data_IF_513929413474
#
_entry.id   IF_513929413474
#
_cell.length_a   1.000
_cell.length_b   1.000
_cell.length_c   1.000
_cell.angle_alpha   90.00
_cell.angle_beta   90.00
_cell.angle_gamma   90.00
#
_symmetry.space_group_name_H-M   'P 1'
#
loop_
_entity.id
_entity.type
_entity.pdbx_description
1 polymer ?
#
# COMPACT_ATOMS: atom_id res chain seq x y z
N UNK A 1 -1.23 -21.02 4.45
CA UNK A 1 -1.65 -20.55 3.80
C UNK A 1 -2.93 -19.36 4.48
N UNK A 2 -3.60 -19.00 6.04
CA UNK A 2 -4.12 -18.06 6.51
C UNK A 2 -3.06 -17.13 6.38
N UNK A 3 -2.08 -17.34 6.89
CA UNK A 3 -1.24 -15.69 6.89
C UNK A 3 -1.16 -14.74 5.66
N UNK A 4 -1.19 -15.26 4.43
CA UNK A 4 -1.21 -14.39 2.74
C UNK A 4 -2.93 -14.06 3.02
N UNK A 5 -4.19 -14.60 3.42
CA UNK A 5 -5.13 -13.92 3.65
C UNK A 5 -5.43 -13.12 4.35
N UNK A 6 -4.48 -13.04 5.90
CA UNK A 6 -4.64 -11.78 6.47
C UNK A 6 -3.64 -11.10 5.97
N UNK A 7 -2.95 -11.12 5.64
CA UNK A 7 -1.97 -10.20 4.82
C UNK A 7 -2.89 -9.26 3.87
N UNK A 8 -3.72 -10.13 3.03
CA UNK A 8 -4.47 -9.57 1.91
C UNK A 8 -5.35 -8.84 2.35
N UNK A 9 -6.35 -9.26 3.56
CA UNK A 9 -7.18 -8.67 3.97
C UNK A 9 -6.98 -7.14 4.92
N UNK A 10 -5.47 -7.14 5.33
CA UNK A 10 -5.42 -6.06 6.37
C UNK A 10 -4.62 -4.78 5.02
N UNK A 11 -3.93 -5.53 3.37
CA UNK A 11 -4.15 -4.52 2.58
C UNK A 11 -5.56 -4.01 2.10
N UNK A 12 -6.22 -4.58 1.85
CA UNK A 12 -7.53 -4.34 1.13
C UNK A 12 -8.15 -3.23 2.31
N UNK A 13 -8.22 -3.26 3.57
CA UNK A 13 -8.92 -2.57 4.86
C UNK A 13 -8.20 -1.11 4.55
N UNK A 14 -6.77 -1.11 4.32
CA UNK A 14 -5.71 -0.02 4.71
C UNK A 14 -6.44 0.67 3.37
N UNK A 15 -6.26 0.12 2.32
CA UNK A 15 -6.67 0.98 0.96
C UNK A 15 -8.15 1.27 0.79
N UNK A 16 -9.26 0.76 1.44
CA UNK A 16 -10.51 1.53 1.88
C UNK A 16 -10.38 2.44 2.52
N UNK A 17 -9.86 2.38 3.80
CA UNK A 17 -9.60 3.35 4.53
C UNK A 17 -9.25 5.28 4.04
N UNK A 18 -7.63 4.59 3.18
CA UNK A 18 -6.58 5.77 2.83
C UNK A 18 -7.59 6.19 1.88
N UNK A 19 -7.91 5.87 0.71
CA UNK A 19 -8.13 6.31 -0.79
C UNK A 19 -9.33 7.53 -0.41
N UNK A 20 -10.54 6.88 0.32
CA UNK A 20 -11.63 7.81 0.76
C UNK A 20 -11.05 9.18 1.63
N UNK A 21 -10.55 8.97 2.25
CA UNK A 21 -9.99 9.91 3.10
C UNK A 21 -8.80 11.11 2.16
N UNK A 22 -8.21 10.32 1.25
CA UNK A 22 -7.54 11.12 0.78
C UNK A 22 -7.90 11.94 -0.41
N UNK A 23 -9.17 11.12 -0.88
CA UNK A 23 -10.25 11.95 -1.86
C UNK A 23 -10.92 13.01 -1.04
N UNK A 24 -11.30 12.45 0.17
CA UNK A 24 -12.18 13.52 0.82
C UNK A 24 -11.32 15.21 1.39
N UNK A 25 -9.59 14.66 0.95
CA UNK A 25 -8.88 15.99 1.15
C UNK A 25 -8.16 16.85 -0.23
N UNK A 26 -8.91 16.34 -1.05
CA UNK A 26 -8.99 16.62 -2.45
C UNK A 26 -8.03 16.32 -3.30
N UNK A 27 -6.93 15.14 -2.95
CA UNK A 27 -5.88 14.80 -3.43
C UNK A 27 -6.30 13.77 -4.38
N UNK A 28 -7.08 13.53 -5.13
CA UNK A 28 -7.45 12.27 -5.96
C UNK A 28 -7.45 11.23 -5.36
N UNK A 29 -7.63 10.12 -6.36
CA UNK A 29 -7.83 8.53 -5.60
C UNK A 29 -6.24 8.16 -5.94
N UNK A 30 -5.39 8.39 -6.57
CA UNK A 30 -3.63 8.14 -6.87
C UNK A 30 -2.89 8.10 -5.52
N UNK A 31 -2.96 9.80 -4.91
CA UNK A 31 -2.52 9.77 -3.84
C UNK A 31 -2.99 8.77 -2.72
N UNK A 32 -4.27 8.09 -2.49
CA UNK A 32 -5.07 7.19 -1.16
C UNK A 32 -4.19 6.26 -1.14
N UNK A 33 -3.89 5.39 -2.88
CA UNK A 33 -3.08 4.61 -3.02
C UNK A 33 -1.96 4.28 -2.27
N UNK A 34 -1.04 5.47 -2.75
CA UNK A 34 0.26 5.50 -2.44
C UNK A 34 0.54 6.22 -0.64
N UNK A 35 -0.38 6.35 -0.02
CA UNK A 35 -0.55 6.58 1.20
C UNK A 35 -0.64 5.32 1.73
N UNK A 36 -1.95 4.64 1.63
CA UNK A 36 -1.98 3.36 2.32
C UNK A 36 -1.01 2.43 1.54
N UNK A 37 -0.11 2.26 0.79
CA UNK A 37 1.03 1.70 0.59
C UNK A 37 2.28 2.16 1.46
N UNK A 38 2.74 3.79 1.54
CA UNK A 38 3.89 3.38 2.35
C UNK A 38 3.05 3.34 3.86
N UNK A 39 1.69 3.22 4.21
CA UNK A 39 1.74 3.16 5.52
C UNK A 39 1.94 1.46 6.14
N UNK A 40 1.46 0.93 4.93
CA UNK A 40 1.33 -0.55 4.98
C UNK A 40 2.44 -0.81 4.97
N UNK A 41 3.41 -0.68 3.75
CA UNK A 41 4.62 -1.35 3.32
C UNK A 41 6.09 -1.21 4.25
N UNK A 42 6.65 -0.06 4.34
CA UNK A 42 7.91 0.06 5.31
C UNK A 42 7.33 0.24 6.69
N UNK A 43 6.05 1.03 7.46
CA UNK A 43 5.42 1.68 8.70
C UNK A 43 5.33 0.19 9.18
N UNK A 44 4.95 -0.65 8.70
CA UNK A 44 4.03 -1.98 9.28
C UNK A 44 5.21 -3.05 9.13
N UNK A 45 6.20 -2.88 8.27
CA UNK A 45 6.90 -4.30 7.84
C UNK A 45 6.73 -5.15 7.65
N UNK A 46 5.39 -5.06 6.34
CA UNK A 46 4.65 -6.14 5.89
C UNK A 46 5.33 -6.25 4.38
N UNK A 47 5.88 -5.67 3.71
CA UNK A 47 6.91 -5.99 2.36
C UNK A 47 8.04 -6.36 3.29
N UNK A 48 8.39 -7.77 3.42
CA UNK A 48 9.62 -8.31 3.46
C UNK A 48 10.45 -8.44 2.48
N UNK A 49 12.11 -8.63 2.26
CA UNK A 49 12.35 -8.46 1.24
C UNK A 49 12.81 -8.34 -0.03
N UNK A 50 11.52 -7.91 -0.84
CA UNK A 50 11.23 -7.62 -2.23
C UNK A 50 11.47 -6.23 -2.45
N UNK A 51 12.42 -5.52 -1.76
CA UNK A 51 13.03 -3.70 -2.04
C UNK A 51 13.37 -4.34 -3.63
N UNK A 52 14.50 -5.32 -3.57
CA UNK A 52 14.92 -4.94 -4.77
C UNK A 52 14.50 -5.48 -5.85
N UNK A 53 13.36 -6.19 -6.16
CA UNK A 53 12.51 -6.12 -7.37
C UNK A 53 11.85 -4.88 -7.67
N UNK A 54 11.25 -4.20 -6.75
CA UNK A 54 10.71 -2.90 -6.31
C UNK A 54 11.33 -1.91 -7.07
N UNK A 55 12.42 -2.18 -6.73
CA UNK A 55 13.32 -0.88 -7.26
C UNK A 55 13.62 -0.92 -8.86
N UNK A 56 13.73 -2.06 -9.32
CA UNK A 56 13.79 -2.39 -10.72
C UNK A 56 12.58 -1.46 -11.55
N UNK A 57 11.50 -2.00 -11.08
CA UNK A 57 10.35 -1.84 -11.51
C UNK A 57 10.24 0.20 -11.56
N UNK A 58 10.46 0.99 -10.08
CA UNK A 58 10.51 1.88 -10.25
C UNK A 58 11.45 2.66 -11.07
N UNK A 59 12.26 2.04 -11.03
CA UNK A 59 13.26 3.01 -12.44
C UNK A 59 12.11 3.22 -13.66
N UNK A 60 11.46 2.03 -14.23
CA UNK A 60 10.91 2.38 -15.15
C UNK A 60 9.47 3.09 -15.76
N UNK A 61 9.02 3.70 -14.29
CA UNK A 61 8.18 4.47 -14.13
C UNK A 61 6.84 3.93 -14.76
#
# INVERSE_FOLDING_TARGET
MTGIFLQAFVYLVAAVIAVPLAKRLGLGSVLGYLIAGVVIGPIIGLVGEETTTIQHFAEFG
#
